data_IF_742223810147
#
_entry.id   IF_742223810147
#
_cell.length_a   1.000
_cell.length_b   1.000
_cell.length_c   1.000
_cell.angle_alpha   90.00
_cell.angle_beta   90.00
_cell.angle_gamma   90.00
#
_symmetry.space_group_name_H-M   'P 1'
#
loop_
_entity.id
_entity.type
_entity.pdbx_description
1 polymer ?
#
# COMPACT_ATOMS: atom_id res chain seq x y z
N UNK A 1 -8.90 25.55 14.22
CA UNK A 1 -8.12 26.11 13.44
C UNK A 1 -6.94 25.28 13.66
N UNK A 2 -6.70 24.00 14.70
CA UNK A 2 -5.83 22.96 14.29
C UNK A 2 -6.07 22.07 12.83
N UNK A 3 -7.30 21.86 13.34
CA UNK A 3 -8.23 20.81 12.56
C UNK A 3 -7.70 21.17 10.97
N UNK A 4 -7.87 22.33 10.89
CA UNK A 4 -7.81 22.86 9.20
C UNK A 4 -6.42 22.73 8.43
N UNK A 5 -5.23 22.71 9.61
CA UNK A 5 -4.05 22.88 9.38
C UNK A 5 -3.71 21.45 9.52
N UNK A 6 -4.44 20.13 10.38
CA UNK A 6 -3.69 18.77 10.45
C UNK A 6 -3.56 18.15 9.09
N UNK A 7 -3.86 18.25 8.15
CA UNK A 7 -3.70 17.14 6.98
C UNK A 7 -3.30 18.60 6.02
N UNK A 8 -2.20 17.92 5.10
CA UNK A 8 -0.81 18.82 3.98
C UNK A 8 -2.06 17.54 2.60
N UNK A 9 -2.52 18.71 1.98
CA UNK A 9 -3.08 17.62 0.88
C UNK A 9 -2.23 18.48 -0.31
N UNK A 10 -1.33 17.15 -1.48
CA UNK A 10 -0.64 18.10 -2.02
C UNK A 10 -0.87 17.11 -3.79
N UNK A 11 -1.41 18.08 -4.85
CA UNK A 11 -2.00 16.88 -5.73
C UNK A 11 -1.40 17.57 -7.05
N UNK A 12 -1.31 17.40 -8.03
CA UNK A 12 -0.61 17.46 -9.38
C UNK A 12 -1.17 16.71 -10.18
N UNK A 13 -1.59 17.97 -11.54
CA UNK A 13 -2.27 17.30 -12.96
C UNK A 13 -1.54 17.97 -14.11
N UNK A 14 -0.86 16.72 -14.75
CA UNK A 14 -0.08 16.96 -16.06
C UNK A 14 -0.96 17.28 -17.30
N UNK A 15 -1.60 17.48 -18.15
CA UNK A 15 -1.99 17.58 -19.01
C UNK A 15 -1.64 16.30 -20.46
N UNK A 16 -2.75 15.85 -20.62
CA UNK A 16 -2.65 14.85 -21.80
C UNK A 16 -1.71 15.06 -23.22
N UNK A 17 -0.99 14.71 -23.54
CA UNK A 17 -0.07 15.11 -24.74
C UNK A 17 -0.67 15.00 -26.22
N UNK A 18 -1.07 15.55 -27.18
CA UNK A 18 -1.33 15.14 -28.14
C UNK A 18 -1.36 13.87 -29.11
N UNK A 19 -0.02 13.77 -28.97
CA UNK A 19 0.57 12.54 -29.60
C UNK A 19 2.12 11.77 -29.10
N UNK A 20 2.39 11.13 -29.54
CA UNK A 20 3.48 10.13 -28.76
C UNK A 20 4.77 11.14 -28.68
N UNK A 21 4.88 10.97 -29.99
CA UNK A 21 6.40 12.22 -29.79
C UNK A 21 6.46 13.58 -28.35
N UNK A 22 4.94 14.36 -28.53
CA UNK A 22 4.69 14.79 -27.94
C UNK A 22 5.22 14.10 -26.41
N UNK A 23 4.83 13.34 -25.84
CA UNK A 23 4.78 12.33 -24.85
C UNK A 23 6.52 12.59 -24.50
N UNK A 24 7.20 11.82 -25.42
CA UNK A 24 8.25 11.52 -25.54
C UNK A 24 9.28 12.75 -24.93
N UNK A 25 9.21 14.00 -25.51
CA UNK A 25 9.60 15.47 -25.55
C UNK A 25 9.75 15.32 -23.67
N UNK A 26 8.66 15.78 -23.34
CA UNK A 26 8.27 15.71 -21.88
C UNK A 26 9.88 14.92 -20.72
N UNK A 27 10.88 14.61 -21.67
CA UNK A 27 12.18 13.64 -20.94
C UNK A 27 13.05 14.72 -21.70
N UNK A 28 13.39 15.13 -22.31
CA UNK A 28 14.36 16.25 -23.29
C UNK A 28 15.00 16.73 -22.76
N UNK A 29 14.46 17.70 -22.04
CA UNK A 29 15.56 18.80 -20.14
C UNK A 29 15.67 18.04 -19.42
N UNK A 30 15.47 16.65 -19.28
CA UNK A 30 15.87 16.10 -18.20
C UNK A 30 17.79 15.28 -18.32
N UNK A 31 18.24 15.45 -17.07
CA UNK A 31 19.21 14.34 -16.84
C UNK A 31 19.03 13.11 -17.59
N UNK A 32 20.25 12.80 -18.19
CA UNK A 32 20.35 11.07 -18.38
C UNK A 32 20.45 10.18 -17.35
N UNK A 33 20.44 10.32 -16.30
CA UNK A 33 20.61 9.07 -15.37
C UNK A 33 18.90 9.35 -15.03
N UNK A 34 18.22 10.33 -15.10
CA UNK A 34 16.75 10.11 -14.22
C UNK A 34 15.71 8.78 -14.67
N UNK A 35 14.89 8.59 -13.81
CA UNK A 35 13.90 7.54 -14.61
C UNK A 35 13.29 7.68 -15.81
N UNK A 36 12.81 9.13 -15.54
CA UNK A 36 12.11 10.05 -17.00
C UNK A 36 12.58 9.20 -18.42
N UNK A 37 14.27 9.28 -18.62
CA UNK A 37 14.88 9.31 -19.61
C UNK A 37 15.23 7.50 -19.89
N UNK A 38 15.27 7.10 -18.85
CA UNK A 38 14.96 5.49 -18.60
C UNK A 38 14.11 5.36 -19.39
N UNK A 39 12.75 5.57 -18.97
CA UNK A 39 11.23 5.25 -19.32
C UNK A 39 11.04 5.67 -20.92
N UNK A 40 11.58 6.92 -21.46
CA UNK A 40 11.54 7.38 -22.85
C UNK A 40 12.34 6.30 -23.85
N UNK A 41 13.58 6.16 -23.32
CA UNK A 41 14.38 5.22 -24.12
C UNK A 41 13.83 3.59 -24.04
N UNK A 42 12.81 2.79 -22.85
CA UNK A 42 12.42 2.01 -22.96
C UNK A 42 10.74 2.16 -24.42
N UNK A 43 10.25 3.53 -24.25
CA UNK A 43 9.38 3.43 -25.07
C UNK A 43 10.20 3.35 -26.62
N UNK A 44 10.77 4.26 -26.92
CA UNK A 44 12.26 4.23 -28.06
C UNK A 44 12.31 2.97 -29.23
N UNK A 45 12.67 2.15 -27.93
CA UNK A 45 13.20 0.77 -28.28
C UNK A 45 11.79 0.02 -28.75
N UNK A 46 10.50 -0.09 -28.30
CA UNK A 46 9.33 0.13 -28.74
C UNK A 46 9.44 0.67 -30.03
N UNK A 47 9.06 1.75 -30.63
CA UNK A 47 9.13 2.20 -31.45
C UNK A 47 10.18 1.83 -32.69
N UNK A 48 11.21 1.86 -32.21
CA UNK A 48 12.44 1.41 -33.06
C UNK A 48 11.88 -0.22 -33.83
N UNK A 49 11.74 -0.84 -33.12
CA UNK A 49 11.31 -2.01 -33.58
C UNK A 49 9.98 -2.33 -34.59
N UNK A 50 9.07 -1.81 -33.84
CA UNK A 50 7.66 -1.35 -34.52
C UNK A 50 7.69 -0.90 -35.91
N UNK A 51 8.31 0.11 -36.04
CA UNK A 51 8.91 0.86 -37.06
C UNK A 51 9.91 0.89 -38.43
N UNK A 52 10.94 0.05 -37.79
CA UNK A 52 11.49 -0.31 -38.90
C UNK A 52 12.33 -1.69 -38.94
N UNK A 53 12.34 -2.24 -37.77
CA UNK A 53 12.90 -3.60 -37.70
C UNK A 53 11.92 -4.89 -37.78
N UNK A 54 10.72 -4.80 -37.64
CA UNK A 54 9.66 -5.61 -37.72
C UNK A 54 9.28 -5.71 -39.19
N UNK A 55 9.19 -6.71 -40.03
CA UNK A 55 8.89 -7.01 -41.40
C UNK A 55 7.09 -5.94 -41.74
N UNK A 56 7.52 -5.57 -43.22
CA UNK A 56 6.07 -5.16 -43.22
C UNK A 56 4.86 -5.57 -43.25
N UNK A 57 5.31 -6.57 -43.57
CA UNK A 57 4.07 -7.56 -43.82
C UNK A 57 3.36 -8.10 -42.23
N UNK A 58 4.13 -7.65 -41.39
CA UNK A 58 3.39 -8.29 -39.78
C UNK A 58 3.01 -7.48 -39.18
N UNK A 59 3.02 -6.16 -39.95
CA UNK A 59 2.67 -4.82 -39.07
C UNK A 59 1.07 -5.07 -39.18
N UNK A 60 0.55 -5.07 -38.17
CA UNK A 60 -0.82 -5.06 -38.13
C UNK A 60 -1.64 -3.25 -38.82
N UNK A 61 -2.03 -2.83 -39.35
CA UNK A 61 -2.42 -1.45 -39.87
C UNK A 61 -3.12 -0.60 -38.75
N UNK A 62 -3.94 -1.30 -38.19
CA UNK A 62 -4.50 -0.84 -37.07
C UNK A 62 -3.97 -0.05 -35.89
N UNK A 63 -2.97 -0.20 -35.84
CA UNK A 63 -1.27 0.07 -35.06
C UNK A 63 -0.98 1.46 -35.26
N UNK A 64 -0.74 1.72 -36.83
CA UNK A 64 -0.21 2.88 -37.23
C UNK A 64 -1.22 4.16 -37.75
N UNK A 65 -0.75 5.17 -37.82
CA UNK A 65 -1.24 6.19 -38.75
C UNK A 65 -1.65 5.83 -39.91
N UNK A 66 -2.84 6.03 -39.96
CA UNK A 66 -3.06 6.26 -42.28
C UNK A 66 -3.67 4.64 -41.81
N UNK A 67 -3.94 3.87 -40.89
CA UNK A 67 -4.90 2.06 -40.86
C UNK A 67 -4.17 1.49 -42.25
N UNK A 68 -5.12 0.64 -42.15
CA UNK A 68 -4.54 -0.99 -42.91
C UNK A 68 -3.98 -0.27 -44.23
N UNK A 69 -4.29 0.92 -45.33
CA UNK A 69 -3.94 1.24 -46.21
C UNK A 69 -2.82 2.44 -46.38
N UNK A 70 -2.48 2.85 -44.78
CA UNK A 70 -1.29 4.18 -44.50
C UNK A 70 0.10 3.31 -44.55
N UNK A 71 0.87 4.70 -44.21
CA UNK A 71 2.13 3.77 -44.17
C UNK A 71 2.22 3.30 -42.58
N UNK A 72 3.01 1.86 -42.91
CA UNK A 72 2.95 1.49 -41.35
C UNK A 72 4.77 1.79 -40.23
N UNK A 73 4.94 3.07 -40.40
CA UNK A 73 5.87 3.85 -40.22
C UNK A 73 5.85 4.75 -38.94
N UNK A 74 4.72 4.70 -39.00
CA UNK A 74 4.37 5.23 -36.92
C UNK A 74 3.64 5.04 -36.70
N UNK A 75 3.36 4.85 -35.15
CA UNK A 75 2.59 4.39 -34.36
C UNK A 75 1.38 5.13 -34.18
N UNK A 76 0.40 4.98 -33.52
CA UNK A 76 -1.00 5.77 -33.59
C UNK A 76 -1.49 5.87 -32.32
N UNK A 77 -0.83 5.38 -31.17
CA UNK A 77 -1.94 4.77 -30.10
C UNK A 77 -0.34 5.65 -29.06
N UNK A 78 -0.83 7.24 -28.13
CA UNK A 78 0.01 7.28 -27.24
C UNK A 78 -0.16 6.32 -25.70
N UNK A 79 -0.97 5.54 -25.78
CA UNK A 79 -0.91 4.80 -23.92
C UNK A 79 0.69 4.67 -24.07
N UNK A 80 1.39 4.06 -25.09
CA UNK A 80 2.69 3.80 -25.29
C UNK A 80 3.72 4.66 -24.36
N UNK A 81 3.37 5.89 -24.28
CA UNK A 81 3.92 6.82 -23.78
C UNK A 81 3.83 7.19 -22.23
N UNK A 82 2.84 6.13 -21.79
CA UNK A 82 2.64 6.41 -20.64
C UNK A 82 3.54 6.22 -19.41
N UNK A 83 4.41 5.73 -19.46
CA UNK A 83 5.43 5.30 -18.58
C UNK A 83 6.11 6.88 -18.59
N UNK A 84 6.49 7.54 -19.66
CA UNK A 84 7.26 8.84 -19.90
C UNK A 84 6.08 10.01 -18.92
N UNK A 85 4.53 10.34 -19.16
CA UNK A 85 3.88 10.88 -18.75
C UNK A 85 3.70 10.50 -17.55
N UNK A 86 3.77 8.88 -16.89
CA UNK A 86 4.10 8.94 -15.56
C UNK A 86 5.13 9.61 -14.47
N UNK A 87 6.41 9.40 -15.09
CA UNK A 87 7.28 9.64 -14.47
C UNK A 87 7.60 11.42 -14.30
N UNK A 88 7.02 12.02 -15.80
CA UNK A 88 7.08 13.69 -15.39
C UNK A 88 5.86 14.00 -14.63
N UNK A 89 4.85 13.41 -14.30
CA UNK A 89 4.09 13.68 -13.55
C UNK A 89 4.26 13.91 -11.98
N UNK A 90 4.60 12.35 -11.75
CA UNK A 90 5.58 12.19 -10.42
C UNK A 90 6.92 13.24 -9.99
N UNK A 91 7.62 13.36 -11.20
CA UNK A 91 8.81 14.36 -10.73
C UNK A 91 7.87 15.79 -10.25
N UNK A 92 6.76 16.26 -10.87
CA UNK A 92 6.11 17.20 -10.94
C UNK A 92 5.48 17.71 -9.06
N UNK A 93 4.82 16.41 -8.75
CA UNK A 93 4.42 16.30 -7.76
C UNK A 93 5.47 15.83 -6.51
N UNK A 94 6.22 16.03 -6.75
CA UNK A 94 7.47 15.53 -5.70
C UNK A 94 8.23 16.76 -5.63
N UNK A 95 8.19 17.51 -7.10
CA UNK A 95 8.56 19.35 -6.63
C UNK A 95 7.52 19.68 -5.82
N UNK A 96 6.26 19.61 -5.86
CA UNK A 96 5.27 19.96 -5.10
C UNK A 96 5.02 19.85 -4.20
N UNK A 97 5.46 18.41 -3.14
CA UNK A 97 5.80 18.07 -2.03
C UNK A 97 6.88 18.52 -1.44
N UNK A 98 7.90 19.19 -1.93
CA UNK A 98 9.31 19.56 -1.58
C UNK A 98 9.36 20.89 -1.24
N UNK A 99 8.59 21.68 -1.91
CA UNK A 99 8.20 23.27 -1.38
C UNK A 99 7.93 23.28 -0.10
N UNK A 100 7.15 22.16 0.49
CA UNK A 100 6.61 22.49 1.78
C UNK A 100 6.32 23.72 2.50
N UNK A 101 5.22 24.35 2.00
CA UNK A 101 4.50 25.33 2.24
C UNK A 101 4.22 25.46 3.85
N UNK A 102 4.34 26.46 4.61
CA UNK A 102 4.66 26.55 5.88
C UNK A 102 3.77 27.75 6.09
N UNK A 103 2.91 27.46 6.68
CA UNK A 103 1.89 28.81 6.91
C UNK A 103 1.94 28.65 8.87
N UNK A 104 2.26 29.51 9.49
CA UNK A 104 2.79 30.10 11.46
C UNK A 104 1.55 30.06 11.44
N UNK A 105 0.55 29.31 12.82
CA UNK A 105 -0.15 29.37 13.48
C UNK A 105 -0.80 30.23 13.84
N UNK A 106 0.32 31.24 14.73
CA UNK A 106 -0.02 32.16 15.43
C UNK A 106 0.70 33.96 14.93
N UNK A 107 0.87 34.98 15.11
CA UNK A 107 1.60 36.21 15.21
C UNK A 107 2.04 36.10 16.53
N UNK A 108 3.20 35.66 16.65
CA UNK A 108 3.64 35.82 18.15
C UNK A 108 3.24 36.52 19.45
N UNK A 109 2.34 35.79 19.86
CA UNK A 109 1.97 36.60 21.20
C UNK A 109 1.65 35.61 22.56
N UNK A 110 1.79 36.34 23.95
CA UNK A 110 2.52 35.35 25.21
C UNK A 110 0.52 35.32 25.33
N UNK A 111 0.15 34.22 25.51
CA UNK A 111 -1.08 33.61 26.37
C UNK A 111 -1.31 32.91 27.54
N UNK A 112 -1.61 32.94 28.16
CA UNK A 112 -2.20 32.25 30.15
C UNK A 112 -3.70 31.83 29.50
N UNK A 113 -3.79 30.35 29.78
CA UNK A 113 -5.12 29.55 29.96
C UNK A 113 -5.35 28.05 29.48
N UNK A 114 -6.36 27.40 29.64
CA UNK A 114 -6.61 26.03 29.25
C UNK A 114 -6.09 25.74 27.60
N UNK A 115 -5.97 26.73 27.07
CA UNK A 115 -4.99 26.61 25.41
C UNK A 115 -3.20 26.85 26.03
N UNK A 116 -3.05 27.37 26.74
CA UNK A 116 -1.92 27.10 27.32
C UNK A 116 -1.12 25.90 27.54
N UNK A 117 -2.04 25.14 27.99
CA UNK A 117 -1.27 23.27 28.06
C UNK A 117 -2.02 22.16 26.81
N UNK A 118 -0.68 21.67 27.05
CA UNK A 118 -0.50 20.78 25.93
C UNK A 118 -1.25 19.55 25.26
N UNK A 119 -1.27 18.91 24.55
CA UNK A 119 -2.22 17.45 24.34
C UNK A 119 -1.17 16.68 24.89
N UNK A 120 -1.85 15.94 25.97
CA UNK A 120 -1.47 14.96 26.91
C UNK A 120 -0.67 13.49 26.38
N UNK A 121 -1.16 13.22 25.17
CA UNK A 121 -0.80 12.27 24.61
C UNK A 121 0.46 12.56 23.09
N UNK A 122 -0.03 13.41 22.18
CA UNK A 122 1.00 14.67 21.33
C UNK A 122 2.06 15.56 21.68
N UNK A 123 1.59 16.27 22.79
CA UNK A 123 2.66 17.12 23.64
C UNK A 123 3.06 18.37 22.23
N UNK A 124 2.28 18.59 21.06
CA UNK A 124 2.71 19.30 20.21
C UNK A 124 1.32 20.50 19.94
N UNK A 125 -0.09 19.81 20.05
CA UNK A 125 -1.26 21.08 19.59
C UNK A 125 -1.66 21.24 21.21
N UNK A 126 -1.97 22.91 20.95
CA UNK A 126 -2.73 23.56 22.48
C UNK A 126 -3.81 22.48 22.93
N UNK A 127 -4.63 22.11 24.02
CA UNK A 127 -5.40 21.54 24.41
C UNK A 127 -6.82 22.42 23.79
N UNK A 128 -7.42 21.83 23.53
CA UNK A 128 -8.79 22.09 23.15
C UNK A 128 -9.98 21.86 24.09
N UNK A 129 -10.05 20.75 24.70
CA UNK A 129 -10.81 19.70 25.75
C UNK A 129 -9.96 19.46 27.01
N UNK A 130 -10.20 18.86 28.14
CA UNK A 130 -9.86 18.11 29.36
C UNK A 130 -9.87 18.62 30.57
N UNK A 131 -9.07 17.98 31.32
CA UNK A 131 -8.87 18.62 33.33
C UNK A 131 -10.21 18.04 33.86
N UNK A 132 -10.19 18.29 35.02
CA UNK A 132 -11.48 17.29 35.94
C UNK A 132 -12.73 17.82 35.80
N UNK A 133 -13.06 19.08 35.31
CA UNK A 133 -14.11 19.30 34.92
C UNK A 133 -14.76 18.46 34.05
N UNK A 134 -14.06 18.33 32.71
CA UNK A 134 -14.35 17.44 31.69
C UNK A 134 -14.62 15.79 32.28
N UNK A 135 -13.75 15.54 32.93
CA UNK A 135 -13.88 13.53 33.60
C UNK A 135 -15.04 13.95 34.54
N UNK A 136 -15.63 14.86 35.44
CA UNK A 136 -16.90 15.04 36.07
C UNK A 136 -18.27 15.20 34.82
N UNK A 137 -18.30 15.89 33.99
CA UNK A 137 -18.94 15.85 32.84
C UNK A 137 -19.25 14.48 32.59
N UNK A 138 -18.36 13.89 32.11
CA UNK A 138 -18.06 12.56 31.31
C UNK A 138 -18.55 11.53 32.33
N UNK A 139 -18.47 11.27 33.55
CA UNK A 139 -19.10 10.44 34.66
C UNK A 139 -20.61 10.98 34.68
N UNK A 140 -20.63 12.37 35.00
CA UNK A 140 -22.66 12.43 34.38
C UNK A 140 -23.43 11.76 33.92
N UNK A 141 -22.48 11.88 32.43
CA UNK A 141 -23.24 11.60 31.53
C UNK A 141 -23.48 10.02 31.63
N UNK A 142 -22.61 9.38 31.96
CA UNK A 142 -22.15 7.97 31.94
C UNK A 142 -22.00 7.00 30.70
N UNK A 143 -22.56 5.87 30.86
CA UNK A 143 -22.18 5.13 29.10
C UNK A 143 -20.53 5.15 28.95
N UNK A 144 -20.91 5.12 27.10
CA UNK A 144 -18.95 5.48 26.79
C UNK A 144 -18.58 6.51 26.90
N UNK A 145 -18.93 7.83 27.46
CA UNK A 145 -18.49 8.57 27.96
C UNK A 145 -17.07 8.22 29.20
N UNK A 146 -18.17 7.55 29.90
CA UNK A 146 -16.83 7.16 31.22
C UNK A 146 -16.14 6.37 31.12
N UNK A 147 -15.94 6.06 29.92
CA UNK A 147 -14.75 4.89 29.14
C UNK A 147 -13.75 5.80 28.17
N UNK A 148 -14.25 6.74 27.64
CA UNK A 148 -13.52 7.33 26.97
C UNK A 148 -13.04 8.29 27.48
N UNK A 149 -13.26 9.03 28.81
CA UNK A 149 -12.60 10.20 29.30
C UNK A 149 -12.49 9.95 31.26
N UNK A 150 -12.19 8.44 30.83
CA UNK A 150 -11.50 8.12 32.83
C UNK A 150 -10.57 8.80 33.24
N UNK A 151 -9.74 9.47 32.17
CA UNK A 151 -8.52 10.45 32.78
C UNK A 151 -8.82 11.70 32.61
N UNK A 152 -8.21 12.89 33.55
CA UNK A 152 -8.09 14.54 32.82
C UNK A 152 -6.84 14.80 31.73
N UNK A 153 -7.00 13.74 31.00
CA UNK A 153 -6.17 14.26 29.77
C UNK A 153 -6.64 15.49 28.97
N UNK A 154 -5.71 16.47 28.84
CA UNK A 154 -5.48 17.40 27.97
C UNK A 154 -5.78 17.11 26.91
N UNK A 155 -6.50 17.24 25.64
CA UNK A 155 -6.47 16.87 24.42
C UNK A 155 -6.96 17.86 23.48
N UNK A 156 -5.83 17.91 22.55
CA UNK A 156 -5.69 18.94 21.27
C UNK A 156 -7.30 18.19 20.53
N UNK A 157 -7.21 18.93 19.26
CA UNK A 157 -8.13 19.09 18.22
C UNK A 157 -8.50 17.39 17.61
N UNK A 158 -6.95 16.96 16.91
CA UNK A 158 -6.73 15.84 16.46
C UNK A 158 -6.77 14.30 17.58
N UNK A 159 -6.52 14.55 18.38
CA UNK A 159 -6.79 13.94 19.65
C UNK A 159 -7.87 13.26 19.87
N UNK A 160 -8.46 14.83 20.33
CA UNK A 160 -10.09 14.70 20.59
C UNK A 160 -10.76 13.96 19.57
N UNK A 161 -10.87 14.09 18.02
CA UNK A 161 -11.19 13.69 16.88
C UNK A 161 -11.08 11.85 17.20
N UNK A 162 -9.82 11.53 16.95
CA UNK A 162 -9.75 9.90 16.77
C UNK A 162 -10.12 9.74 18.07
N UNK A 163 -10.36 10.23 19.12
CA UNK A 163 -10.98 9.42 20.60
C UNK A 163 -12.79 9.48 19.85
N UNK A 164 -13.40 10.21 19.35
CA UNK A 164 -14.73 9.78 19.23
C UNK A 164 -15.23 9.89 18.06
N UNK A 165 -14.25 9.22 17.16
CA UNK A 165 -14.45 9.39 15.81
C UNK A 165 -15.21 8.27 15.45
N UNK A 166 -15.12 7.37 16.14
CA UNK A 166 -16.49 5.71 15.57
C UNK A 166 -17.09 6.50 16.15
N UNK A 167 -17.41 7.04 16.92
CA UNK A 167 -19.22 7.45 17.48
C UNK A 167 -19.55 8.39 16.48
N UNK A 168 -19.22 9.22 16.35
CA UNK A 168 -19.14 10.75 16.00
C UNK A 168 -19.44 10.89 14.44
N UNK A 169 -18.65 9.88 13.63
CA UNK A 169 -18.77 9.27 12.43
C UNK A 169 -18.74 8.18 11.63
N UNK A 170 -18.38 7.45 12.36
CA UNK A 170 -18.33 5.95 11.67
C UNK A 170 -19.92 5.49 11.83
N UNK A 171 -20.31 5.30 12.97
CA UNK A 171 -21.17 4.58 13.66
C UNK A 171 -22.63 5.94 12.97
N UNK A 172 -22.27 7.03 13.11
CA UNK A 172 -23.03 7.94 12.19
C UNK A 172 -23.36 7.78 10.83
N UNK A 173 -22.63 7.95 10.36
CA UNK A 173 -22.26 7.97 8.58
C UNK A 173 -22.09 6.86 7.70
N UNK A 174 -21.80 5.84 8.44
CA UNK A 174 -21.12 5.09 7.66
C UNK A 174 -22.04 3.35 7.68
N UNK A 175 -22.55 3.67 9.55
CA UNK A 175 -23.30 2.66 9.88
C UNK A 175 -22.35 2.07 10.43
N UNK A 176 -21.33 1.31 10.91
CA UNK A 176 -20.20 0.58 11.11
C UNK A 176 -20.71 0.27 12.61
N UNK A 177 -20.83 -1.15 13.30
CA UNK A 177 -20.16 -1.39 14.50
C UNK A 177 -19.62 -0.81 15.42
N UNK A 178 -20.17 -0.12 16.46
CA UNK A 178 -18.69 0.30 16.94
C UNK A 178 -18.94 0.25 18.75
N UNK A 179 -20.03 -0.53 19.50
CA UNK A 179 -20.54 -1.03 20.53
C UNK A 179 -19.48 -2.07 20.84
N UNK A 180 -18.91 -2.39 22.12
CA UNK A 180 -18.00 -3.28 22.48
C UNK A 180 -18.53 -5.19 22.12
N UNK A 181 -19.58 -5.22 21.70
CA UNK A 181 -20.34 -6.45 21.82
C UNK A 181 -20.55 -6.63 20.12
N UNK A 182 -20.16 -5.82 19.05
CA UNK A 182 -20.10 -5.76 17.82
C UNK A 182 -18.97 -5.61 17.09
N UNK A 183 -18.58 -4.81 17.79
CA UNK A 183 -16.63 -4.40 17.29
C UNK A 183 -15.94 -4.10 18.59
N UNK A 184 -15.37 -5.11 19.23
CA UNK A 184 -14.74 -5.17 20.44
C UNK A 184 -13.19 -4.64 20.17
N UNK A 185 -12.72 -3.54 21.30
CA UNK A 185 -11.25 -3.05 20.85
C UNK A 185 -10.36 -3.21 21.93
N UNK A 186 -10.00 -5.05 21.46
CA UNK A 186 -8.96 -5.53 22.87
C UNK A 186 -8.09 -4.01 23.11
N UNK A 187 -7.39 -4.07 24.68
CA UNK A 187 -6.27 -3.15 25.21
C UNK A 187 -4.95 -4.37 24.68
N UNK A 188 -3.73 -3.82 25.11
CA UNK A 188 -2.45 -4.64 25.34
C UNK A 188 -2.24 -5.40 25.83
N UNK A 189 -3.00 -5.45 26.84
CA UNK A 189 -3.54 -6.76 27.72
C UNK A 189 -4.18 -7.86 27.10
N UNK A 190 -4.95 -7.87 26.74
CA UNK A 190 -5.58 -9.10 26.09
C UNK A 190 -5.15 -9.16 24.68
N UNK A 191 -4.52 -8.16 23.57
CA UNK A 191 -2.97 -8.78 22.80
C UNK A 191 -2.42 -9.52 23.42
N UNK A 192 -1.69 -9.51 24.78
CA UNK A 192 -0.46 -9.96 25.57
C UNK A 192 -0.91 -11.32 26.11
N UNK A 193 -2.56 -11.80 26.06
CA UNK A 193 -3.22 -12.94 26.59
C UNK A 193 -3.82 -13.54 25.43
N UNK A 194 -3.39 -13.69 24.07
CA UNK A 194 -4.42 -14.41 22.68
C UNK A 194 -5.67 -13.89 22.81
N UNK A 195 -5.94 -13.01 22.89
CA UNK A 195 -7.54 -12.39 23.46
C UNK A 195 -7.87 -11.09 22.17
N UNK A 196 -7.17 -11.14 21.23
CA UNK A 196 -7.19 -9.77 20.00
C UNK A 196 -8.72 -9.30 19.74
N UNK A 197 -9.93 -10.69 19.93
CA UNK A 197 -11.36 -10.11 20.02
C UNK A 197 -11.86 -9.93 21.26
N UNK A 198 -11.47 -9.28 22.53
CA UNK A 198 -12.32 -9.66 23.66
C UNK A 198 -11.94 -7.98 24.21
N UNK A 199 -12.84 -7.10 24.58
CA UNK A 199 -13.23 -6.03 24.80
C UNK A 199 -12.01 -5.91 25.87
N UNK A 200 -11.31 -4.27 25.81
CA UNK A 200 -10.93 -3.99 26.58
C UNK A 200 -11.30 -2.91 27.62
N UNK A 201 -12.62 -2.72 27.36
CA UNK A 201 -13.20 -1.37 28.49
C UNK A 201 -14.12 -1.96 29.44
N UNK A 202 -14.04 -3.83 29.34
CA UNK A 202 -14.57 -4.34 30.90
C UNK A 202 -13.28 -4.23 31.82
N UNK A 203 -13.47 -3.77 32.71
CA UNK A 203 -12.44 -3.55 34.03
C UNK A 203 -12.02 -5.19 34.78
N UNK A 204 -11.59 -5.88 34.32
CA UNK A 204 -10.45 -7.20 34.56
C UNK A 204 -9.23 -6.10 35.14
N UNK A 205 -9.47 -5.68 36.27
CA UNK A 205 -7.43 -5.30 37.34
C UNK A 205 -7.29 -6.59 37.67
N UNK A 206 -7.72 -7.48 38.02
CA UNK A 206 -7.41 -9.08 38.58
C UNK A 206 -6.72 -9.43 37.36
N UNK A 207 -5.09 -9.59 37.83
CA UNK A 207 -4.44 -10.75 37.81
C UNK A 207 -4.40 -12.05 37.16
N UNK A 208 -4.57 -11.33 35.45
CA UNK A 208 -4.81 -12.33 34.39
C UNK A 208 -2.50 -12.98 34.80
N UNK A 209 -2.68 -14.55 35.17
CA UNK A 209 -1.95 -15.56 34.85
C UNK A 209 -1.31 -15.72 33.72
N UNK A 210 -0.84 -14.99 32.99
CA UNK A 210 -0.95 -14.91 31.61
C UNK A 210 0.75 -14.26 30.90
N UNK A 211 0.71 -14.22 29.47
CA UNK A 211 1.79 -13.47 28.74
C UNK A 211 1.30 -12.14 29.08
N UNK A 212 2.60 -11.38 29.81
CA UNK A 212 3.27 -10.01 29.88
C UNK A 212 2.95 -9.25 28.74
N UNK A 213 3.48 -9.84 27.71
CA UNK A 213 4.49 -9.18 26.48
C UNK A 213 3.70 -9.20 25.38
N UNK A 214 3.71 -8.35 24.45
CA UNK A 214 2.98 -8.25 22.95
C UNK A 214 4.35 -8.12 22.14
N UNK A 215 4.01 -7.65 21.03
CA UNK A 215 4.32 -7.05 19.76
C UNK A 215 4.21 -6.36 18.80
N UNK A 216 4.40 -5.16 18.33
CA UNK A 216 3.88 -4.97 17.17
C UNK A 216 4.57 -5.20 15.79
N UNK A 217 4.18 -5.91 14.86
CA UNK A 217 4.58 -5.97 13.68
C UNK A 217 4.50 -4.76 12.52
N UNK A 218 5.24 -4.35 12.19
CA UNK A 218 5.14 -3.35 10.68
C UNK A 218 5.88 -3.99 9.77
N UNK A 219 5.30 -4.46 8.54
CA UNK A 219 5.44 -4.80 7.55
C UNK A 219 5.51 -3.45 6.12
N UNK A 220 6.65 -3.92 5.77
CA UNK A 220 6.97 -2.64 4.74
C UNK A 220 7.40 -3.11 3.13
N UNK A 221 6.69 -3.10 2.32
CA UNK A 221 7.17 -3.71 0.91
C UNK A 221 8.66 -2.97 0.30
N UNK A 222 9.39 -4.07 -0.17
CA UNK A 222 10.93 -3.43 -0.55
C UNK A 222 10.81 -2.73 -1.92
N UNK A 223 11.29 -1.48 -1.87
CA UNK A 223 11.14 -0.98 -3.06
C UNK A 223 10.11 -1.10 -4.37
N UNK A 224 8.94 -1.04 -3.88
CA UNK A 224 7.43 -0.83 -4.70
C UNK A 224 7.26 0.03 -5.51
N UNK A 225 8.13 1.35 -5.04
CA UNK A 225 8.00 2.78 -5.72
C UNK A 225 8.75 2.34 -7.05
N UNK A 226 9.75 1.38 -7.16
CA UNK A 226 10.47 0.93 -8.42
C UNK A 226 10.14 0.01 -8.99
N UNK A 227 8.50 -0.58 -8.45
CA UNK A 227 7.95 -1.53 -9.50
C UNK A 227 6.96 -0.34 -10.02
N UNK A 228 6.52 0.28 -9.04
CA UNK A 228 5.23 1.18 -9.56
C UNK A 228 5.53 1.86 -10.47
N UNK A 229 7.18 2.36 -10.35
CA UNK A 229 7.79 3.38 -11.87
C UNK A 229 8.61 2.68 -13.04
N UNK A 230 8.42 1.34 -12.48
CA UNK A 230 8.58 0.28 -14.06
C UNK A 230 10.28 -0.01 -14.27
N UNK A 231 10.87 0.67 -12.75
CA UNK A 231 12.40 0.29 -12.69
C UNK A 231 12.95 -1.12 -12.59
N UNK A 232 12.20 -1.97 -11.91
CA UNK A 232 11.86 -3.19 -11.70
C UNK A 232 11.08 -4.09 -12.69
N UNK A 233 10.69 -3.58 -14.07
CA UNK A 233 10.23 -4.53 -14.91
C UNK A 233 10.91 -5.27 -15.15
N UNK A 234 10.71 -6.61 -15.57
CA UNK A 234 11.10 -7.62 -16.27
C UNK A 234 11.62 -7.39 -17.97
N UNK A 235 12.44 -7.63 -18.63
CA UNK A 235 13.04 -7.48 -19.73
C UNK A 235 11.80 -8.66 -20.35
N UNK A 236 11.66 -7.69 -22.04
CA UNK A 236 10.60 -8.76 -22.86
C UNK A 236 10.98 -10.55 -22.66
N UNK A 237 12.38 -10.55 -22.88
CA UNK A 237 12.65 -12.07 -23.24
C UNK A 237 11.96 -13.30 -21.90
N UNK A 238 11.78 -12.13 -20.70
CA UNK A 238 11.76 -12.78 -19.70
C UNK A 238 10.13 -13.01 -19.62
N UNK A 239 9.01 -12.20 -20.49
CA UNK A 239 7.24 -11.88 -20.69
C UNK A 239 7.24 -12.88 -21.86
N UNK A 240 7.60 -13.11 -23.11
CA UNK A 240 7.47 -13.60 -24.53
C UNK A 240 7.02 -15.23 -23.92
N UNK A 241 6.03 -15.95 -24.20
CA UNK A 241 6.25 -17.36 -24.47
C UNK A 241 7.42 -17.87 -24.79
N UNK A 242 7.68 -19.05 -24.42
CA UNK A 242 8.50 -19.71 -25.02
C UNK A 242 8.34 -21.45 -24.32
N UNK A 243 7.84 -21.85 -25.26
CA UNK A 243 7.29 -23.55 -24.90
C UNK A 243 7.86 -24.62 -26.14
N UNK A 244 7.72 -26.06 -26.06
CA UNK A 244 7.98 -26.57 -26.87
C UNK A 244 6.41 -27.19 -27.24
N UNK A 245 6.60 -27.78 -28.66
CA UNK A 245 5.18 -28.41 -28.74
C UNK A 245 5.15 -29.71 -28.30
N UNK A 246 3.85 -30.64 -27.91
CA UNK A 246 3.67 -31.68 -27.34
C UNK A 246 4.70 -32.81 -27.86
N UNK A 247 5.68 -32.67 -28.83
CA UNK A 247 6.44 -33.80 -29.86
C UNK A 247 8.12 -33.35 -28.97
N UNK A 248 8.05 -32.14 -28.29
CA UNK A 248 9.62 -31.65 -28.21
C UNK A 248 10.70 -31.24 -29.53
N UNK A 249 10.15 -31.63 -30.47
CA UNK A 249 10.62 -31.12 -31.52
C UNK A 249 10.84 -29.60 -31.96
N UNK A 250 10.07 -29.03 -31.36
CA UNK A 250 9.65 -27.58 -32.42
C UNK A 250 9.52 -26.40 -30.82
N UNK A 251 10.50 -25.26 -31.00
CA UNK A 251 9.92 -24.27 -29.95
C UNK A 251 9.41 -23.51 -30.83
N UNK A 252 8.30 -23.28 -30.01
CA UNK A 252 6.88 -22.24 -30.52
C UNK A 252 7.25 -20.98 -29.14
N UNK A 253 6.40 -20.38 -29.76
CA UNK A 253 5.65 -18.74 -28.79
C UNK A 253 6.83 -17.53 -29.09
N UNK A 254 6.19 -16.54 -28.72
CA UNK A 254 5.92 -15.21 -28.98
C UNK A 254 7.80 -14.82 -29.19
N UNK A 255 8.35 -15.73 -27.95
CA UNK A 255 9.79 -15.38 -28.07
C UNK A 255 11.21 -15.59 -29.12
N UNK A 256 10.42 -16.84 -29.95
CA UNK A 256 11.15 -17.47 -31.11
C UNK A 256 10.85 -16.55 -32.53
N UNK A 257 9.98 -15.88 -32.68
CA UNK A 257 9.26 -15.08 -33.63
C UNK A 257 10.06 -13.54 -33.49
N UNK A 258 10.73 -13.05 -32.29
CA UNK A 258 11.34 -12.16 -32.55
C UNK A 258 12.87 -12.24 -32.27
N UNK A 259 13.30 -13.75 -31.85
CA UNK A 259 15.12 -13.57 -32.24
C UNK A 259 15.18 -13.94 -33.96
N UNK A 260 14.17 -14.43 -34.61
CA UNK A 260 14.39 -14.73 -35.78
C UNK A 260 14.15 -13.28 -36.90
N UNK A 261 13.17 -12.64 -36.21
CA UNK A 261 12.79 -10.91 -37.19
C UNK A 261 13.90 -9.97 -36.31
N UNK A 262 14.92 -9.99 -36.31
CA UNK A 262 15.68 -8.72 -35.28
C UNK A 262 15.48 -8.02 -34.42
N UNK A 263 14.48 -8.66 -33.37
CA UNK A 263 13.91 -8.26 -32.14
C UNK A 263 15.24 -8.00 -30.78
N UNK A 264 16.46 -8.88 -31.09
CA UNK A 264 17.29 -9.02 -30.09
C UNK A 264 17.89 -7.48 -28.83
N UNK A 265 17.55 -6.15 -29.46
CA UNK A 265 17.80 -5.46 -28.82
C UNK A 265 16.34 -5.10 -27.77
N UNK A 266 15.14 -5.60 -28.69
CA UNK A 266 14.10 -4.93 -27.80
C UNK A 266 13.87 -6.68 -26.77
N UNK A 267 14.48 -7.36 -26.90
CA UNK A 267 14.42 -8.49 -26.00
C UNK A 267 14.58 -8.19 -25.25
N UNK A 268 16.14 -7.39 -24.39
CA UNK A 268 16.93 -7.38 -23.73
C UNK A 268 15.96 -5.65 -23.06
N UNK A 269 15.69 -4.94 -23.76
CA UNK A 269 14.79 -3.71 -23.12
C UNK A 269 13.92 -4.32 -22.25
N UNK A 270 13.92 -3.52 -20.91
CA UNK A 270 12.83 -3.45 -19.87
C UNK A 270 11.72 -3.28 -20.59
N UNK A 271 10.21 -3.87 -20.41
CA UNK A 271 8.92 -3.63 -20.64
C UNK A 271 8.51 -2.26 -20.31
N UNK A 272 8.38 -1.34 -21.05
CA UNK A 272 7.58 0.16 -20.45
C UNK A 272 6.52 -0.36 -20.45
N UNK A 273 6.19 0.61 -18.96
CA UNK A 273 5.15 0.68 -18.01
C UNK A 273 4.07 0.75 -19.05
N UNK A 274 2.74 0.23 -18.76
CA UNK A 274 1.39 0.40 -19.80
C UNK A 274 0.30 1.05 -18.38
N UNK A 275 -0.93 1.53 -18.56
CA UNK A 275 -1.63 1.76 -17.77
C UNK A 275 -2.52 0.02 -16.71
N UNK A 276 -2.33 -0.96 -17.77
CA UNK A 276 -2.45 -2.16 -17.47
C UNK A 276 -1.98 -2.73 -16.21
N UNK A 277 -0.53 -2.63 -16.78
CA UNK A 277 0.38 -2.93 -15.80
C UNK A 277 0.57 -2.25 -14.13
N UNK A 278 -0.16 -1.29 -14.31
CA UNK A 278 -0.27 -0.81 -12.65
C UNK A 278 -1.68 -1.11 -12.39
N UNK A 279 -2.63 -0.94 -13.10
CA UNK A 279 -4.17 -1.75 -12.71
C UNK A 279 -3.81 -3.25 -11.66
N UNK A 280 -3.21 -3.57 -12.44
CA UNK A 280 -3.05 -5.51 -12.35
C UNK A 280 -2.12 -5.41 -11.06
N UNK A 281 -0.64 -4.55 -10.88
CA UNK A 281 0.24 -4.67 -9.80
C UNK A 281 -0.53 -4.00 -8.29
N UNK A 282 -1.21 -2.59 -8.49
CA UNK A 282 -2.27 -2.71 -7.57
C UNK A 282 -3.33 -3.60 -7.20
N UNK A 283 -3.76 -4.12 -8.06
CA UNK A 283 -4.90 -5.28 -7.74
C UNK A 283 -4.20 -6.67 -7.01
N UNK A 284 -3.23 -6.56 -7.26
CA UNK A 284 -2.16 -7.34 -6.74
C UNK A 284 -1.86 -6.93 -5.07
N UNK A 285 -0.96 -6.23 -5.23
CA UNK A 285 -0.95 -5.49 -3.13
C UNK A 285 -2.69 -5.05 -2.90
N UNK A 286 -3.25 -4.92 -3.74
CA UNK A 286 -4.53 -4.77 -2.76
C UNK A 286 -5.22 -6.41 -2.26
N UNK A 287 -5.29 -7.30 -3.28
CA UNK A 287 -5.69 -8.76 -3.01
C UNK A 287 -4.79 -9.31 -1.67
N UNK A 288 -3.39 -8.70 -1.77
CA UNK A 288 -2.85 -9.36 -0.35
C UNK A 288 -3.35 -8.67 0.81
N UNK A 289 -3.20 -7.17 0.91
CA UNK A 289 -4.04 -6.54 1.59
C UNK A 289 -5.30 -6.97 2.20
N UNK A 290 -6.50 -7.05 1.10
CA UNK A 290 -7.28 -7.30 1.74
C UNK A 290 -8.00 -8.97 2.08
N UNK A 291 -7.28 -9.72 1.38
CA UNK A 291 -7.44 -11.27 1.44
C UNK A 291 -6.70 -12.11 1.93
N UNK A 292 -5.24 -11.54 2.38
CA UNK A 292 -4.38 -12.45 2.92
C UNK A 292 -3.89 -11.81 4.54
N UNK A 293 -3.51 -10.55 4.08
CA UNK A 293 -3.17 -9.89 5.62
C UNK A 293 -4.15 -10.24 7.08
N UNK A 294 -5.35 -10.14 6.66
CA UNK A 294 -6.15 -10.21 7.96
C UNK A 294 -6.24 -11.42 8.74
N UNK A 295 -6.42 -12.40 7.60
CA UNK A 295 -6.67 -13.97 7.87
C UNK A 295 -5.54 -14.49 7.92
N UNK A 296 -3.82 -13.75 8.22
CA UNK A 296 -2.65 -14.47 8.74
C UNK A 296 -2.68 -13.78 9.80
N UNK A 297 -2.78 -12.43 10.38
CA UNK A 297 -2.96 -11.85 11.70
C UNK A 297 -3.92 -12.17 12.70
N UNK A 298 -5.08 -12.89 12.36
CA UNK A 298 -6.16 -13.07 12.93
C UNK A 298 -5.97 -14.84 13.15
N UNK A 299 -4.96 -15.74 12.47
CA UNK A 299 -4.92 -16.59 12.26
C UNK A 299 -3.81 -16.87 13.45
N UNK A 300 -3.02 -15.94 13.70
CA UNK A 300 -1.77 -15.91 14.70
C UNK A 300 -2.37 -14.92 16.50
N UNK A 301 -3.20 -14.97 16.83
CA UNK A 301 -3.85 -14.14 17.16
C UNK A 301 -3.98 -12.59 17.40
N UNK A 302 -3.87 -12.25 16.80
CA UNK A 302 -3.63 -10.81 16.79
C UNK A 302 -4.56 -10.01 15.96
N UNK A 303 -4.44 -8.67 16.32
CA UNK A 303 -4.98 -7.68 15.83
C UNK A 303 -4.63 -6.77 14.37
N UNK A 304 -4.92 -7.04 13.46
CA UNK A 304 -4.72 -6.24 12.36
C UNK A 304 -5.06 -5.14 12.40
N UNK A 305 -4.00 -3.26 12.26
CA UNK A 305 -4.72 -1.95 12.40
C UNK A 305 -4.71 -1.52 11.19
N UNK A 306 -3.93 -1.92 10.29
CA UNK A 306 -3.42 -1.48 8.92
C UNK A 306 -3.15 -1.98 8.42
N UNK A 307 -3.84 -2.63 6.99
CA UNK A 307 -3.03 -3.13 5.96
C UNK A 307 -3.44 -2.30 4.84
N UNK A 308 -2.51 -1.75 3.70
CA UNK A 308 -2.35 -0.62 2.84
C UNK A 308 -1.62 -1.05 1.21
N UNK A 309 -2.15 -2.28 0.60
CA UNK A 309 -1.59 -2.37 -0.56
C UNK A 309 -0.26 -3.64 0.03
N UNK A 310 1.07 -3.01 0.27
CA UNK A 310 2.18 -3.63 0.56
C UNK A 310 2.78 -3.40 2.17
N UNK A 311 1.97 -2.35 2.81
CA UNK A 311 2.23 -2.00 4.45
C UNK A 311 0.88 -2.61 5.26
N UNK A 312 1.63 -3.31 6.18
CA UNK A 312 0.81 -4.00 7.32
C UNK A 312 1.31 -3.74 8.54
N UNK A 313 -0.09 -3.30 9.16
CA UNK A 313 0.57 -2.97 10.47
C UNK A 313 -0.42 -3.65 11.75
N UNK A 314 0.14 -4.55 12.70
CA UNK A 314 -0.24 -5.37 13.83
C UNK A 314 -0.16 -5.60 14.69
N UNK A 315 -0.54 -5.81 16.21
CA UNK A 315 -0.74 -6.14 17.19
C UNK A 315 -0.69 -7.52 17.44
N UNK A 316 0.28 -8.63 18.18
CA UNK A 316 0.17 -10.09 17.97
C UNK A 316 0.75 -10.08 19.83
N UNK A 317 0.16 -11.17 19.96
CA UNK A 317 1.17 -12.06 21.07
C UNK A 317 2.86 -11.82 20.55
N UNK A 318 3.32 -11.80 21.44
CA UNK A 318 4.86 -11.94 21.57
C UNK A 318 5.82 -13.12 21.00
N UNK A 319 5.10 -14.30 21.78
CA UNK A 319 5.77 -15.77 20.50
C UNK A 319 4.69 -16.17 19.64
N UNK A 320 3.88 -15.46 19.40
CA UNK A 320 3.13 -15.69 17.50
C UNK A 320 3.99 -14.64 16.64
N UNK A 321 4.21 -13.97 17.14
CA UNK A 321 5.00 -12.47 16.03
C UNK A 321 5.63 -12.98 14.94
N UNK A 322 6.63 -13.73 15.06
CA UNK A 322 7.71 -14.35 14.62
C UNK A 322 7.48 -14.93 13.27
N UNK A 323 6.30 -16.31 13.97
CA UNK A 323 5.63 -16.55 12.75
C UNK A 323 4.33 -15.70 12.08
N UNK A 324 3.67 -15.40 12.15
CA UNK A 324 2.87 -14.17 11.55
C UNK A 324 3.85 -13.60 10.50
N UNK A 325 4.84 -12.82 11.26
CA UNK A 325 5.56 -12.25 9.99
C UNK A 325 5.84 -13.22 8.77
N UNK A 326 6.72 -14.69 9.04
CA UNK A 326 6.86 -15.40 8.18
C UNK A 326 5.95 -15.68 7.28
N UNK A 327 4.53 -15.69 7.53
CA UNK A 327 3.56 -16.55 6.86
C UNK A 327 2.98 -14.87 6.32
N UNK A 328 3.11 -13.48 6.31
CA UNK A 328 2.86 -12.01 5.74
C UNK A 328 3.66 -12.33 4.44
N UNK A 329 5.22 -13.09 4.49
CA UNK A 329 6.28 -12.89 3.44
C UNK A 329 6.05 -13.80 2.22
N UNK A 330 5.82 -15.21 3.54
CA UNK A 330 4.98 -16.13 2.43
C UNK A 330 4.21 -16.10 1.43
N UNK A 331 3.18 -15.30 2.09
CA UNK A 331 1.77 -14.55 1.01
C UNK A 331 2.20 -13.92 0.19
N UNK A 332 2.71 -12.80 0.66
CA UNK A 332 3.24 -11.75 -0.42
C UNK A 332 4.43 -12.40 -1.57
N UNK A 333 4.87 -13.24 -1.33
CA UNK A 333 5.94 -13.94 -2.43
C UNK A 333 4.95 -15.18 -2.84
N UNK A 334 3.17 -15.33 -2.66
CA UNK A 334 2.54 -15.93 -3.61
C UNK A 334 3.19 -17.76 -3.39
N UNK A 335 3.10 -17.47 -2.13
CA UNK A 335 2.83 -19.04 -1.47
C UNK A 335 2.32 -19.61 -0.66
N UNK A 336 1.92 -20.69 -0.70
CA UNK A 336 0.49 -20.74 0.57
C UNK A 336 0.97 -20.75 1.81
N UNK A 337 0.11 -20.39 2.62
CA UNK A 337 0.14 -20.61 4.28
C UNK A 337 -1.09 -21.57 5.00
N UNK A 338 -1.06 -22.64 5.16
CA UNK A 338 -1.82 -23.78 5.72
C UNK A 338 -2.66 -22.68 6.99
N UNK A 339 -1.88 -22.27 7.85
CA UNK A 339 -2.10 -21.33 8.96
C UNK A 339 -3.46 -20.47 9.29
N UNK A 340 -3.62 -20.13 7.66
CA UNK A 340 -4.59 -19.37 7.55
C UNK A 340 -5.55 -19.37 6.39
N UNK A 341 -5.54 -21.02 6.01
CA UNK A 341 -6.40 -21.46 4.71
C UNK A 341 -5.55 -21.19 3.10
N UNK A 342 -4.83 -20.66 3.38
CA UNK A 342 -4.54 -19.73 1.85
C UNK A 342 -3.55 -21.04 1.44
N UNK A 343 -3.99 -21.15 0.37
CA UNK A 343 -3.64 -22.36 -1.02
C UNK A 343 -2.74 -21.64 -2.16
N UNK A 344 -1.64 -22.05 -2.40
CA UNK A 344 -1.43 -21.31 -4.00
C UNK A 344 -1.34 -22.50 -5.00
N UNK A 345 -2.17 -21.89 -6.20
CA UNK A 345 -2.70 -23.07 -7.36
C UNK A 345 -1.82 -22.65 -8.43
N UNK A 346 -1.49 -21.85 -8.42
CA UNK A 346 0.12 -21.35 -9.50
C UNK A 346 1.01 -20.38 -8.79
N UNK A 347 2.04 -20.89 -9.52
CA UNK A 347 2.98 -20.01 -9.00
C UNK A 347 2.58 -18.35 -9.09
N UNK A 348 2.69 -17.66 -8.13
CA UNK A 348 2.43 -16.13 -8.10
C UNK A 348 1.08 -15.73 -7.84
N UNK A 349 0.07 -17.16 -7.80
CA UNK A 349 -1.63 -16.82 -7.31
C UNK A 349 -1.89 -17.37 -6.24
N UNK A 350 -2.54 -17.19 -5.28
CA UNK A 350 -3.12 -17.73 -4.34
C UNK A 350 -4.77 -17.96 -4.12
N UNK A 351 -5.45 -18.50 -3.18
CA UNK A 351 -6.61 -19.13 -2.99
C UNK A 351 -7.31 -18.72 -1.63
N UNK A 352 -8.42 -18.23 -1.58
CA UNK A 352 -8.69 -18.32 0.22
C UNK A 352 -10.21 -18.84 0.12
N UNK A 353 -10.45 -19.53 -1.35
CA UNK A 353 -12.22 -19.83 -1.03
C UNK A 353 -12.33 -20.66 -2.57
N UNK A 354 -13.10 -21.58 -2.82
CA UNK A 354 -13.41 -21.80 -3.86
C UNK A 354 -14.52 -21.77 -4.61
N UNK A 355 -14.66 -22.23 -6.16
CA UNK A 355 -16.16 -21.97 -6.57
C UNK A 355 -17.08 -22.73 -6.64
N UNK A 356 -18.17 -22.77 -7.04
CA UNK A 356 -19.57 -23.67 -6.84
C UNK A 356 -18.85 -24.76 -7.15
N UNK A 357 -18.57 -25.10 -8.08
CA UNK A 357 -17.68 -26.22 -8.63
C UNK A 357 -16.50 -26.41 -7.50
N UNK A 358 -16.13 -26.15 -6.68
CA UNK A 358 -15.20 -27.45 -6.26
C UNK A 358 -13.13 -26.24 -6.41
N UNK A 359 -13.32 -25.53 -7.71
CA UNK A 359 -12.40 -25.20 -7.63
C UNK A 359 -11.90 -24.39 -7.23
N UNK A 360 -10.18 -23.80 -7.04
CA UNK A 360 -9.69 -22.72 -6.11
C UNK A 360 -10.49 -21.25 -7.02
N UNK A 361 -10.64 -20.30 -6.37
CA UNK A 361 -10.89 -18.79 -7.01
C UNK A 361 -9.53 -18.13 -6.72
N UNK A 362 -8.81 -18.16 -7.85
CA UNK A 362 -7.27 -17.79 -8.02
C UNK A 362 -7.43 -16.11 -8.22
N UNK A 363 -6.42 -15.70 -7.47
CA UNK A 363 -5.72 -14.28 -7.02
C UNK A 363 -4.32 -13.92 -7.13
N UNK A 364 -3.87 -13.01 -8.07
CA UNK A 364 -2.62 -12.96 -8.32
C UNK A 364 -2.39 -11.79 -6.68
N UNK A 365 -1.34 -11.93 -6.59
CA UNK A 365 -0.40 -11.00 -5.81
C UNK A 365 1.08 -10.76 -6.11
N UNK A 366 1.61 -9.50 -5.16
CA UNK A 366 2.88 -9.22 -6.01
C UNK A 366 4.12 -10.02 -6.18
N UNK A 367 3.78 -11.40 -5.87
CA UNK A 367 4.71 -12.69 -6.42
C UNK A 367 5.92 -13.09 -5.40
N UNK A 368 6.88 -13.66 -6.28
CA UNK A 368 8.66 -14.17 -5.71
C UNK A 368 9.38 -13.05 -5.71
N UNK A 369 9.18 -12.06 -7.03
CA UNK A 369 10.44 -10.69 -7.20
C UNK A 369 10.00 -9.53 -6.10
N UNK A 370 8.49 -9.47 -5.66
CA UNK A 370 8.48 -8.55 -4.45
C UNK A 370 8.91 -9.18 -2.86
N UNK A 371 10.18 -8.37 -2.18
CA UNK A 371 10.21 -8.45 -1.32
C UNK A 371 9.73 -7.68 -0.37
N UNK A 372 9.65 -8.11 1.18
CA UNK A 372 9.29 -7.32 2.41
C UNK A 372 10.43 -7.22 3.57
N UNK A 373 10.19 -6.39 4.11
CA UNK A 373 10.73 -5.95 5.39
C UNK A 373 9.83 -5.87 6.57
N UNK A 374 10.63 -6.63 7.69
CA UNK A 374 9.57 -6.28 8.76
C UNK A 374 10.17 -6.00 10.31
N UNK A 375 9.32 -4.71 10.78
CA UNK A 375 10.03 -4.29 12.11
C UNK A 375 9.34 -5.15 13.24
N UNK A 376 9.92 -5.91 14.13
CA UNK A 376 8.84 -6.26 15.23
C UNK A 376 9.57 -5.35 16.90
N UNK A 377 9.02 -4.66 17.29
CA UNK A 377 8.96 -4.20 18.86
C UNK A 377 7.97 -5.19 19.68
N UNK A 378 8.85 -6.22 21.06
CA UNK A 378 7.90 -6.74 21.82
C UNK A 378 8.53 -5.97 23.04
N UNK A 379 7.52 -5.75 23.44
CA UNK A 379 7.04 -4.65 24.93
C UNK A 379 6.33 -5.23 25.78
N UNK A 380 6.32 -4.87 27.51
CA UNK A 380 5.20 -5.23 28.27
C UNK A 380 3.95 -4.86 28.26
N UNK A 381 3.08 -5.28 28.54
CA UNK A 381 1.30 -4.40 28.18
C UNK A 381 1.52 -3.24 28.75
N UNK A 382 1.87 -2.70 29.99
CA UNK A 382 2.48 -1.50 30.11
C UNK A 382 3.04 -0.36 29.83
N UNK A 383 3.96 -0.93 28.85
CA UNK A 383 4.79 0.11 28.29
C UNK A 383 4.11 1.06 27.05
N UNK A 384 4.41 2.33 26.96
CA UNK A 384 4.17 3.14 26.07
C UNK A 384 3.94 2.88 24.76
N UNK A 385 2.53 2.48 23.83
CA UNK A 385 2.46 1.91 23.06
C UNK A 385 3.38 2.88 21.64
N UNK A 386 3.39 4.25 21.79
CA UNK A 386 3.50 5.18 20.81
C UNK A 386 5.15 4.88 20.85
N UNK A 387 6.06 4.23 21.76
CA UNK A 387 7.42 4.00 21.71
C UNK A 387 7.28 2.81 21.15
N UNK A 388 6.72 1.65 21.03
CA UNK A 388 6.48 -0.06 20.74
C UNK A 388 6.24 0.33 19.54
N UNK A 389 5.47 1.20 18.64
CA UNK A 389 5.00 1.41 17.45
C UNK A 389 6.44 2.03 16.61
N UNK A 390 6.96 3.03 17.07
CA UNK A 390 8.56 3.72 16.85
C UNK A 390 9.09 2.74 16.45
N UNK A 391 9.77 1.65 17.51
CA UNK A 391 10.33 0.82 17.43
C UNK A 391 10.45 -0.16 16.37
N UNK A 392 9.08 -0.46 16.16
CA UNK A 392 8.81 -1.26 15.08
C UNK A 392 8.50 -0.84 13.84
N UNK A 393 8.65 0.16 13.41
CA UNK A 393 8.82 1.09 12.17
C UNK A 393 10.21 0.91 11.33
N UNK A 394 9.79 -0.01 10.48
CA UNK A 394 11.41 -0.39 9.32
C UNK A 394 11.25 0.82 8.49
#
# INVERSE_FOLDING_TARGET
>A
MQSRHFLALSWQVTPWPDNLEAALKLADDFDSKMPIKAASERVKAVIKYATKTMPEADRDGRYYKGGGQGPKNELNNIGLGWSVILAYNGWELDAVRRTRAFKAWNAGSWETGLFSNKDSLGGKAEAVAGGQSWVETAQRKGGVWKSLFKHGDWLGAATLIKRVWHIAYLKKVWNLPTDSDEFPMPNTHKIAAHKPFESGDREDEEKLAGEKYFAVLALDGDEIGRWVSGEKTPPFRAQFSDYQDGSGAQREGALRYFEEHGGRDLLETKRALSPSYHLQFSQALSNFALLCAGRIVEAHDGRLIYAGGDDVLAMLPADSALRCAQALRDACQGRAVSAAGITSPAPGYLSVSKDQSGHPVAFAVPGSGAEVSVGIAIAHFKSPLQDVVRAAQV
#
